data_IF_607342120192
#
_entry.id   IF_607342120192
#
_cell.length_a   1.000
_cell.length_b   1.000
_cell.length_c   1.000
_cell.angle_alpha   90.00
_cell.angle_beta   90.00
_cell.angle_gamma   90.00
#
_symmetry.space_group_name_H-M   'P 1'
#
loop_
_entity.id
_entity.type
_entity.pdbx_description
1 polymer ?
#
# COMPACT_ATOMS: atom_id res chain seq x y z
N UNK A 1 0.48 -2.35 -8.03
CA UNK A 1 0.58 -0.82 -8.39
C UNK A 1 1.98 -1.12 -9.68
N UNK A 2 2.03 -0.20 -10.69
CA UNK A 2 3.72 -0.14 -11.37
C UNK A 2 3.80 1.28 -11.09
N UNK A 3 4.75 1.63 -10.03
CA UNK A 3 5.47 2.67 -9.84
C UNK A 3 6.35 3.10 -11.28
N UNK A 4 7.57 1.59 -11.93
CA UNK A 4 8.66 2.03 -13.01
C UNK A 4 7.52 2.72 -14.48
N UNK A 5 6.74 2.34 -14.53
CA UNK A 5 5.75 2.71 -15.49
C UNK A 5 5.12 4.07 -15.34
N UNK A 6 5.04 4.56 -13.86
CA UNK A 6 4.64 5.81 -14.05
C UNK A 6 6.02 7.11 -13.87
N UNK A 7 7.14 6.55 -13.26
CA UNK A 7 8.24 7.14 -13.58
C UNK A 7 8.74 7.44 -15.03
N UNK A 8 8.58 6.15 -15.46
CA UNK A 8 8.71 6.72 -16.85
C UNK A 8 8.22 7.36 -17.50
N UNK A 9 6.70 7.37 -17.53
CA UNK A 9 5.83 8.77 -17.92
C UNK A 9 6.24 9.62 -17.19
N UNK A 10 6.32 10.49 -16.19
CA UNK A 10 6.75 11.49 -15.69
C UNK A 10 8.46 11.80 -16.63
N UNK A 11 8.87 11.21 -16.37
CA UNK A 11 10.77 11.45 -17.38
C UNK A 11 10.24 11.84 -18.52
N UNK A 12 9.56 11.51 -19.31
CA UNK A 12 9.13 11.34 -20.65
C UNK A 12 8.05 12.83 -20.66
N UNK A 13 7.50 13.40 -19.92
CA UNK A 13 6.88 14.64 -19.39
C UNK A 13 7.75 15.98 -19.19
N UNK A 14 8.55 15.57 -18.46
CA UNK A 14 9.79 16.35 -17.91
C UNK A 14 10.46 16.40 -19.17
N UNK A 15 11.16 15.43 -20.30
CA UNK A 15 11.89 15.82 -21.33
C UNK A 15 10.80 16.90 -22.27
N UNK A 16 9.20 16.26 -22.52
CA UNK A 16 8.75 17.12 -23.37
C UNK A 16 8.66 19.05 -23.41
N UNK A 17 8.08 18.95 -21.42
CA UNK A 17 8.65 20.34 -21.35
C UNK A 17 9.29 20.98 -21.56
N UNK A 18 11.11 20.42 -21.55
CA UNK A 18 12.15 21.13 -21.76
C UNK A 18 12.20 21.91 -20.61
N UNK A 19 11.88 21.51 -19.23
CA UNK A 19 11.97 22.67 -18.38
C UNK A 19 13.47 22.29 -17.91
N UNK A 20 14.31 23.40 -17.40
CA UNK A 20 15.37 23.09 -15.83
C UNK A 20 14.54 22.66 -15.36
N UNK A 21 16.13 22.26 -14.06
CA UNK A 21 15.48 21.72 -12.70
C UNK A 21 14.53 22.57 -12.26
N UNK A 22 13.21 21.41 -11.36
CA UNK A 22 12.31 21.95 -11.04
C UNK A 22 12.46 22.04 -9.60
N UNK A 23 12.01 22.82 -8.52
CA UNK A 23 11.87 23.01 -7.43
C UNK A 23 11.16 22.05 -6.88
N UNK A 24 11.55 21.55 -5.28
CA UNK A 24 10.81 19.98 -4.88
C UNK A 24 9.21 21.19 -4.25
N UNK A 25 8.26 20.33 -4.62
CA UNK A 25 6.71 21.03 -4.19
C UNK A 25 6.76 21.49 -2.92
N UNK A 26 5.91 22.22 -2.62
CA UNK A 26 5.71 22.59 -1.38
C UNK A 26 6.86 23.73 -1.08
N UNK A 27 7.88 23.20 -1.37
CA UNK A 27 9.51 24.53 -1.01
C UNK A 27 8.91 26.08 -1.35
N UNK A 28 9.75 26.74 -0.75
CA UNK A 28 9.55 28.01 -0.83
C UNK A 28 9.72 28.43 -2.23
N UNK A 29 10.19 28.42 -3.16
CA UNK A 29 11.00 28.42 -4.51
C UNK A 29 9.67 27.83 -5.39
N UNK A 30 8.92 26.72 -4.70
CA UNK A 30 7.82 26.40 -5.56
C UNK A 30 6.70 26.74 -4.72
N UNK A 31 6.52 27.28 -3.75
CA UNK A 31 5.75 28.24 -3.40
C UNK A 31 5.22 29.90 -3.89
N UNK A 32 6.31 30.13 -4.79
CA UNK A 32 6.97 31.46 -5.60
C UNK A 32 6.10 31.56 -6.33
N UNK A 33 6.00 30.51 -7.17
CA UNK A 33 6.11 30.22 -8.94
C UNK A 33 4.33 30.61 -8.75
N UNK A 34 4.00 31.09 -10.26
CA UNK A 34 2.96 31.47 -10.76
C UNK A 34 1.83 29.93 -10.51
N UNK A 35 0.58 30.29 -10.40
CA UNK A 35 -0.19 28.79 -10.64
C UNK A 35 -0.49 28.36 -12.10
N UNK A 36 -0.62 29.25 -12.95
CA UNK A 36 -0.53 28.96 -14.32
C UNK A 36 1.42 28.84 -14.90
N UNK A 37 2.30 28.52 -13.90
CA UNK A 37 3.25 28.18 -14.47
C UNK A 37 3.63 26.42 -14.83
N UNK A 38 3.21 26.03 -15.89
CA UNK A 38 2.50 24.14 -15.88
C UNK A 38 4.31 23.62 -15.12
N UNK A 39 5.45 24.27 -14.93
CA UNK A 39 6.76 23.61 -13.84
C UNK A 39 5.86 23.42 -12.55
N UNK A 40 5.24 24.26 -12.08
CA UNK A 40 4.37 24.21 -10.76
C UNK A 40 3.54 22.90 -10.51
N UNK A 41 3.00 22.52 -11.70
CA UNK A 41 2.21 21.07 -11.35
C UNK A 41 3.22 20.12 -12.10
N UNK A 42 4.13 20.42 -12.59
CA UNK A 42 4.98 18.69 -12.88
C UNK A 42 5.78 18.27 -12.11
N UNK A 43 6.18 19.87 -10.93
CA UNK A 43 6.95 19.58 -9.59
C UNK A 43 6.28 18.51 -8.82
N UNK A 44 4.77 18.73 -8.69
CA UNK A 44 3.72 18.11 -8.07
C UNK A 44 3.50 16.31 -8.56
N UNK A 45 3.53 16.49 -10.09
CA UNK A 45 3.78 15.05 -10.44
C UNK A 45 4.72 14.21 -10.19
N UNK A 46 6.62 14.97 -10.17
CA UNK A 46 7.56 13.91 -9.79
C UNK A 46 7.18 13.60 -8.06
N UNK A 47 6.82 14.54 -7.38
CA UNK A 47 6.86 14.08 -6.35
C UNK A 47 5.70 13.09 -5.88
N UNK A 48 4.52 13.02 -6.85
CA UNK A 48 3.60 12.34 -7.03
C UNK A 48 3.96 10.83 -6.79
N UNK A 49 4.93 10.64 -7.97
CA UNK A 49 5.50 9.12 -8.06
C UNK A 49 5.57 8.57 -6.89
N UNK A 50 6.45 9.47 -6.09
CA UNK A 50 6.84 9.04 -4.53
C UNK A 50 6.25 8.08 -3.82
N UNK A 51 5.05 8.54 -3.97
CA UNK A 51 3.64 8.13 -3.69
C UNK A 51 2.99 6.83 -3.98
N UNK A 52 3.27 6.48 -5.30
CA UNK A 52 3.46 5.65 -5.82
C UNK A 52 4.40 4.33 -5.79
N UNK A 53 5.41 4.60 -5.56
CA UNK A 53 6.45 3.86 -5.41
C UNK A 53 6.36 3.69 -3.65
N UNK A 54 5.47 3.86 -2.77
CA UNK A 54 5.15 4.06 -1.17
C UNK A 54 4.51 3.05 -1.65
N UNK A 55 3.18 3.39 -1.86
CA UNK A 55 1.96 1.93 -2.09
C UNK A 55 2.31 0.39 -2.89
N UNK A 56 3.35 0.83 -3.84
CA UNK A 56 3.63 -0.68 -4.38
C UNK A 56 4.60 -1.24 -3.48
N UNK A 57 5.68 -1.04 -2.35
CA UNK A 57 6.74 -1.12 -1.34
C UNK A 57 5.63 -1.50 -0.62
N UNK A 58 4.35 -1.14 0.08
CA UNK A 58 3.10 -1.63 1.03
C UNK A 58 2.94 -2.79 0.69
N UNK A 59 2.16 -2.75 -0.64
CA UNK A 59 1.59 -3.91 -1.30
C UNK A 59 2.47 -5.47 -1.10
N UNK A 60 3.60 -5.26 -1.82
CA UNK A 60 4.61 -5.76 -1.84
C UNK A 60 5.08 -6.29 -0.30
N UNK A 61 4.87 -5.75 0.73
CA UNK A 61 5.01 -6.00 2.34
C UNK A 61 4.04 -6.85 2.63
N UNK A 62 2.79 -6.03 2.35
CA UNK A 62 1.65 -6.83 3.09
C UNK A 62 1.15 -8.37 2.20
N UNK A 63 1.93 -8.69 0.88
CA UNK A 63 1.82 -9.59 0.38
C UNK A 63 2.35 -10.83 1.13
N UNK A 64 3.84 -10.54 1.56
CA UNK A 64 4.92 -11.14 2.20
C UNK A 64 4.26 -11.57 3.61
N UNK A 65 4.01 -10.83 4.25
CA UNK A 65 2.91 -11.17 5.52
C UNK A 65 1.90 -11.87 5.25
N UNK A 66 1.18 -11.55 4.32
CA UNK A 66 -0.11 -11.99 4.28
C UNK A 66 0.26 -14.09 3.45
N UNK A 67 1.41 -13.90 3.04
CA UNK A 67 1.89 -15.30 2.83
C UNK A 67 2.24 -16.05 3.91
N UNK A 68 2.94 -15.17 4.94
CA UNK A 68 3.47 -15.66 5.95
C UNK A 68 2.78 -16.41 7.03
N UNK A 69 1.70 -15.24 7.17
CA UNK A 69 0.54 -15.97 8.25
C UNK A 69 0.32 -17.13 7.84
N UNK A 70 -0.21 -17.22 6.22
CA UNK A 70 -1.00 -18.29 5.64
C UNK A 70 -0.06 -19.41 5.71
N UNK A 71 1.32 -19.26 5.77
CA UNK A 71 2.05 -20.63 5.98
C UNK A 71 2.52 -20.58 7.32
N UNK A 72 2.10 -19.78 8.21
CA UNK A 72 3.13 -20.06 9.57
C UNK A 72 2.40 -21.24 10.53
N UNK A 73 1.07 -21.72 10.32
CA UNK A 73 0.26 -22.39 11.30
C UNK A 73 -0.58 -23.53 10.02
N UNK A 74 -0.89 -24.33 10.95
CA UNK A 74 -1.54 -25.51 10.38
C UNK A 74 -3.46 -25.32 10.46
N UNK A 75 -3.76 -24.28 9.61
CA UNK A 75 -5.21 -23.34 9.55
C UNK A 75 -6.49 -24.91 9.38
N UNK A 76 -5.76 -26.03 8.87
CA UNK A 76 -6.53 -26.82 8.54
C UNK A 76 -7.00 -27.23 10.13
N UNK A 77 -5.83 -27.87 10.91
CA UNK A 77 -6.05 -27.87 11.92
C UNK A 77 -6.86 -27.49 13.17
N UNK A 78 -6.11 -25.86 12.83
CA UNK A 78 -6.61 -24.78 13.77
C UNK A 78 -8.37 -24.96 13.57
N UNK A 79 -8.43 -25.02 12.00
CA UNK A 79 -10.21 -25.00 12.04
C UNK A 79 -11.04 -26.50 12.44
N UNK A 80 -10.51 -27.29 12.25
CA UNK A 80 -10.88 -28.47 12.53
C UNK A 80 -11.56 -28.95 14.40
N UNK A 81 -10.09 -28.32 14.95
CA UNK A 81 -10.67 -27.88 16.23
C UNK A 81 -11.18 -27.05 16.80
N UNK A 82 -11.22 -25.82 15.90
CA UNK A 82 -12.71 -24.79 16.29
C UNK A 82 -13.96 -26.01 16.03
N UNK A 83 -14.27 -26.30 14.86
CA UNK A 83 -15.32 -27.36 14.45
C UNK A 83 -15.57 -28.32 15.36
N UNK A 84 -14.55 -28.91 15.48
CA UNK A 84 -14.71 -30.13 16.90
C UNK A 84 -15.19 -29.66 18.45
N UNK A 85 -14.69 -28.47 18.79
CA UNK A 85 -14.85 -28.03 19.74
C UNK A 85 -16.29 -27.11 19.74
N UNK A 86 -16.77 -26.65 18.84
CA UNK A 86 -18.22 -26.12 18.50
C UNK A 86 -19.09 -27.36 18.56
N UNK A 87 -19.11 -27.97 17.93
CA UNK A 87 -19.99 -29.67 17.66
C UNK A 87 -20.09 -30.33 19.16
N UNK A 88 -18.81 -30.34 19.89
CA UNK A 88 -18.97 -30.71 21.31
C UNK A 88 -19.65 -30.11 22.50
N UNK A 89 -20.17 -29.15 21.78
CA UNK A 89 -21.13 -27.76 23.08
C UNK A 89 -22.47 -27.92 22.21
N UNK A 90 -22.23 -27.83 21.26
CA UNK A 90 -24.25 -28.00 20.64
C UNK A 90 -24.70 -29.51 20.66
N UNK A 91 -24.26 -30.24 20.99
CA UNK A 91 -24.51 -31.55 21.33
C UNK A 91 -24.53 -31.58 22.80
N UNK A 92 -24.07 -30.87 23.74
CA UNK A 92 -24.51 -30.59 24.97
C UNK A 92 -24.85 -29.04 25.58
N UNK A 93 -25.84 -28.95 25.39
CA UNK A 93 -26.44 -27.90 25.89
C UNK A 93 -26.33 -27.38 27.29
N UNK A 94 -26.19 -27.93 28.01
CA UNK A 94 -26.26 -27.85 29.74
C UNK A 94 -24.82 -27.48 29.89
N UNK A 95 -23.79 -27.61 29.37
CA UNK A 95 -22.33 -27.23 29.51
C UNK A 95 -22.12 -26.04 29.39
N UNK A 96 -21.88 -25.66 30.53
CA UNK A 96 -21.30 -23.95 29.91
C UNK A 96 -20.11 -23.96 29.50
N UNK A 97 -19.25 -22.96 28.93
CA UNK A 97 -18.19 -22.94 28.54
C UNK A 97 -17.47 -21.70 29.71
N UNK A 98 -16.14 -22.97 30.17
CA UNK A 98 -15.53 -22.01 31.52
C UNK A 98 -14.97 -20.60 30.74
N UNK A 99 -14.77 -19.26 31.12
CA UNK A 99 -14.35 -18.48 29.99
C UNK A 99 -12.67 -18.85 30.30
N UNK A 100 -12.34 -18.01 29.23
CA UNK A 100 -10.83 -18.37 29.01
C UNK A 100 -9.69 -16.77 29.58
#
# INVERSE_FOLDING_TARGET
>A
MSWWETHQFVERMLAQANTGQLPWAGSPAWCAMADGDPRKLLALAVEGEHHVLRKEVAQTAQAAASGAISGGADWTAVSNQIRARAAFYEARPWLRRAAQ
#
